data_IF_601924968836
#
_entry.id   IF_601924968836
#
_cell.length_a   1.000
_cell.length_b   1.000
_cell.length_c   1.000
_cell.angle_alpha   90.00
_cell.angle_beta   90.00
_cell.angle_gamma   90.00
#
_symmetry.space_group_name_H-M   'P 1'
#
loop_
_entity.id
_entity.type
_entity.pdbx_description
1 polymer ?
#
# COMPACT_ATOMS: atom_id res chain seq x y z
N UNK A 1 -30.41 -6.02 1.32
CA UNK A 1 -28.95 -6.06 0.42
C UNK A 1 -29.22 -4.99 -0.19
N UNK A 2 -28.19 -4.22 0.10
CA UNK A 2 -27.40 -2.99 -0.70
C UNK A 2 -27.17 -3.18 -2.11
N UNK A 3 -27.86 -2.75 -2.92
CA UNK A 3 -27.43 -2.40 -4.04
C UNK A 3 -26.64 -1.26 -5.04
N UNK A 4 -26.05 -1.46 -5.70
CA UNK A 4 -25.04 -0.77 -6.80
C UNK A 4 -24.90 -0.82 -8.42
N UNK A 5 -24.47 0.35 -8.84
CA UNK A 5 -24.56 0.34 -10.23
C UNK A 5 -23.05 -0.10 -10.71
N UNK A 6 -23.06 -0.23 -11.74
CA UNK A 6 -22.03 -0.67 -12.50
C UNK A 6 -20.61 0.53 -12.28
N UNK A 7 -21.06 1.78 -12.51
CA UNK A 7 -20.31 2.77 -12.25
C UNK A 7 -19.57 2.51 -10.73
N UNK A 8 -20.53 3.02 -9.94
CA UNK A 8 -20.30 2.51 -8.33
C UNK A 8 -19.39 1.76 -8.32
N UNK A 9 -19.89 0.43 -8.47
CA UNK A 9 -18.84 -0.69 -8.10
C UNK A 9 -17.85 -0.63 -9.14
N UNK A 10 -17.44 0.08 -10.27
CA UNK A 10 -15.98 0.72 -10.54
C UNK A 10 -15.35 1.65 -10.17
N UNK A 11 -15.93 2.66 -9.59
CA UNK A 11 -15.49 3.52 -8.51
C UNK A 11 -14.42 2.40 -7.09
N UNK A 12 -15.86 1.63 -6.68
CA UNK A 12 -15.64 0.80 -5.07
C UNK A 12 -14.26 -0.11 -5.73
N UNK A 13 -13.84 -0.71 -6.74
CA UNK A 13 -13.36 -1.33 -7.24
C UNK A 13 -11.96 -0.80 -8.12
N UNK A 14 -11.83 0.57 -8.24
CA UNK A 14 -10.85 1.03 -8.77
C UNK A 14 -10.00 0.62 -10.27
N UNK A 15 -11.66 0.35 -10.97
CA UNK A 15 -11.51 -0.83 -12.26
C UNK A 15 -12.39 0.23 -13.78
N UNK A 16 -12.37 0.20 -14.54
CA UNK A 16 -13.63 1.03 -15.58
C UNK A 16 -14.74 -0.36 -15.39
N UNK A 17 -16.11 0.93 -15.83
CA UNK A 17 -17.30 0.14 -15.89
C UNK A 17 -17.29 -1.27 -17.09
N UNK A 18 -16.10 -1.41 -17.85
CA UNK A 18 -16.24 -2.38 -18.79
C UNK A 18 -15.69 -3.66 -18.22
N UNK A 19 -14.72 -3.52 -17.56
CA UNK A 19 -13.95 -4.65 -16.47
C UNK A 19 -14.86 -4.59 -15.47
N UNK A 20 -15.53 -4.24 -15.13
CA UNK A 20 -16.55 -4.72 -14.09
C UNK A 20 -18.04 -5.49 -15.18
N UNK A 21 -18.48 -4.99 -15.56
CA UNK A 21 -19.41 -5.84 -16.60
C UNK A 21 -18.79 -7.53 -17.21
N UNK A 22 -16.89 -7.70 -17.35
CA UNK A 22 -16.40 -8.46 -17.43
C UNK A 22 -16.12 -9.65 -16.01
N UNK A 23 -16.56 -9.10 -14.88
CA UNK A 23 -16.70 -9.60 -13.71
C UNK A 23 -17.90 -10.40 -13.23
N UNK A 24 -19.02 -9.30 -13.88
CA UNK A 24 -20.08 -10.03 -13.72
C UNK A 24 -20.13 -11.23 -15.06
N UNK A 25 -19.86 -10.83 -16.24
CA UNK A 25 -19.99 -12.82 -17.36
C UNK A 25 -19.06 -13.74 -16.74
N UNK A 26 -17.99 -13.27 -15.88
CA UNK A 26 -17.33 -14.40 -15.49
C UNK A 26 -17.91 -14.99 -14.05
N UNK A 27 -18.99 -14.12 -13.71
CA UNK A 27 -19.84 -14.92 -12.54
C UNK A 27 -18.67 -14.44 -11.15
N UNK A 28 -17.84 -13.67 -11.32
CA UNK A 28 -17.27 -12.78 -10.29
C UNK A 28 -17.73 -12.31 -9.65
N UNK A 29 -18.91 -11.29 -10.20
CA UNK A 29 -19.80 -10.38 -9.03
C UNK A 29 -20.37 -11.01 -9.22
N UNK A 30 -21.84 -10.79 -8.27
CA UNK A 30 -23.22 -11.23 -8.16
C UNK A 30 -24.27 -10.04 -8.42
N UNK A 31 -25.24 -10.41 -9.36
CA UNK A 31 -25.91 -9.54 -9.82
C UNK A 31 -27.20 -9.72 -8.82
N UNK A 32 -28.25 -8.86 -8.61
CA UNK A 32 -29.40 -8.99 -8.17
C UNK A 32 -30.54 -8.52 -9.32
N UNK A 33 -31.46 -9.51 -9.44
CA UNK A 33 -32.01 -9.00 -10.72
C UNK A 33 -33.11 -7.95 -10.25
N UNK A 34 -33.40 -6.77 -11.51
CA UNK A 34 -33.76 -5.95 -11.09
C UNK A 34 -35.04 -6.08 -12.43
N UNK A 35 -36.08 -5.51 -12.33
CA UNK A 35 -37.20 -5.32 -13.17
C UNK A 35 -36.79 -4.17 -14.04
N UNK A 36 -36.04 -3.78 -14.87
CA UNK A 36 -35.85 -2.87 -15.65
C UNK A 36 -34.21 -3.20 -16.34
N UNK A 37 -34.04 -2.25 -17.45
CA UNK A 37 -32.70 -2.36 -18.63
C UNK A 37 -31.28 -2.26 -17.53
N UNK A 38 -31.42 -1.98 -16.35
CA UNK A 38 -29.93 -1.50 -16.01
C UNK A 38 -29.58 -2.68 -14.70
N UNK A 39 -28.53 -3.23 -15.28
CA UNK A 39 -28.23 -4.57 -14.10
C UNK A 39 -27.51 -3.64 -12.28
N UNK A 40 -28.15 -4.19 -11.69
CA UNK A 40 -27.30 -3.94 -10.55
C UNK A 40 -26.62 -5.04 -10.04
N UNK A 41 -25.76 -4.71 -9.12
CA UNK A 41 -24.61 -5.52 -7.93
C UNK A 41 -24.78 -5.35 -6.91
N UNK A 42 -25.11 -6.57 -6.03
CA UNK A 42 -24.95 -7.03 -4.83
C UNK A 42 -23.91 -6.32 -4.28
N UNK A 43 -23.76 -4.93 -3.36
CA UNK A 43 -22.90 -4.31 -2.68
C UNK A 43 -21.89 -5.47 -1.94
N UNK A 44 -22.31 -5.80 -1.48
CA UNK A 44 -21.94 -6.89 -0.35
C UNK A 44 -20.56 -8.23 -0.93
N UNK A 45 -21.38 -8.51 -2.06
CA UNK A 45 -20.36 -8.95 -3.29
C UNK A 45 -19.19 -8.64 -3.93
N UNK A 46 -19.64 -7.04 -4.12
CA UNK A 46 -18.61 -6.06 -4.65
C UNK A 46 -17.34 -5.89 -3.29
N UNK A 47 -17.88 -5.43 -2.05
CA UNK A 47 -17.32 -5.59 -1.42
C UNK A 47 -16.06 -6.34 -0.46
N UNK A 48 -16.46 -7.22 -0.78
CA UNK A 48 -15.87 -9.06 -0.88
C UNK A 48 -14.55 -8.98 -1.78
N UNK A 49 -15.36 -8.82 -3.05
CA UNK A 49 -14.06 -8.70 -3.94
C UNK A 49 -13.36 -7.60 -4.14
N UNK A 50 -13.85 -6.23 -3.47
CA UNK A 50 -12.57 -5.22 -3.39
C UNK A 50 -11.52 -5.26 -2.67
N UNK A 51 -11.94 -6.03 -1.31
CA UNK A 51 -11.17 -6.76 0.04
C UNK A 51 -10.56 -7.94 -0.80
N UNK A 52 -10.41 -8.61 -1.46
CA UNK A 52 -9.92 -9.55 -2.06
C UNK A 52 -8.76 -9.31 -3.37
N UNK A 53 -9.50 -8.15 -3.73
CA UNK A 53 -8.42 -7.95 -5.19
C UNK A 53 -7.19 -6.91 -4.84
N UNK A 54 -6.50 -7.98 -5.68
CA UNK A 54 -5.09 -7.17 -5.98
C UNK A 54 -5.22 -5.83 -6.17
N UNK A 55 -4.50 -4.78 -5.61
CA UNK A 55 -4.42 -3.22 -6.02
C UNK A 55 -3.71 -3.19 -7.21
N UNK A 56 -3.63 -2.41 -7.88
CA UNK A 56 -3.47 -1.54 -9.53
C UNK A 56 -1.77 -1.74 -9.61
N UNK A 57 -1.63 -2.74 -10.58
CA UNK A 57 0.00 -3.10 -10.81
C UNK A 57 0.04 -4.23 -11.82
N UNK A 58 0.95 -4.16 -12.69
CA UNK A 58 1.39 -5.67 -13.14
C UNK A 58 1.50 -6.37 -12.17
N UNK A 59 1.87 -7.64 -12.03
CA UNK A 59 2.40 -8.66 -11.90
C UNK A 59 3.37 -8.99 -11.94
N UNK A 60 4.40 -8.88 -11.07
CA UNK A 60 5.75 -9.60 -11.28
C UNK A 60 5.84 -10.94 -12.55
N UNK A 61 6.71 -11.65 -13.24
CA UNK A 61 6.87 -12.52 -13.72
C UNK A 61 7.47 -13.45 -12.46
N UNK A 62 6.88 -14.95 -12.57
CA UNK A 62 7.36 -15.90 -11.44
C UNK A 62 8.90 -15.87 -11.11
N UNK A 63 9.63 -15.63 -12.42
CA UNK A 63 11.09 -15.53 -11.63
C UNK A 63 11.34 -14.42 -10.71
N UNK A 64 10.93 -13.37 -10.92
CA UNK A 64 10.95 -11.31 -10.43
C UNK A 64 10.68 -12.03 -9.09
N UNK A 65 8.86 -12.74 -9.00
CA UNK A 65 8.16 -12.60 -7.90
C UNK A 65 9.33 -13.74 -6.95
N UNK A 66 9.03 -14.87 -7.22
CA UNK A 66 10.11 -15.72 -6.46
C UNK A 66 11.89 -14.87 -5.95
N UNK A 67 11.99 -14.51 -6.15
CA UNK A 67 13.91 -14.06 -6.57
C UNK A 67 13.49 -12.75 -5.74
N UNK A 68 12.42 -12.14 -5.31
CA UNK A 68 11.70 -11.00 -4.60
C UNK A 68 11.57 -11.41 -3.19
N UNK A 69 10.86 -12.84 -2.94
CA UNK A 69 10.30 -13.23 -1.77
C UNK A 69 11.57 -13.94 -1.23
N UNK A 70 12.77 -14.45 -1.72
CA UNK A 70 13.78 -14.72 -1.48
C UNK A 70 14.71 -13.53 -0.90
N UNK A 71 15.09 -12.66 -1.17
CA UNK A 71 15.97 -11.51 -1.25
C UNK A 71 14.72 -10.97 0.04
N UNK A 72 13.80 -10.77 0.33
CA UNK A 72 12.85 -10.32 1.57
C UNK A 72 13.42 -11.75 2.73
N UNK A 73 13.43 -12.69 2.30
CA UNK A 73 13.85 -13.91 2.98
C UNK A 73 15.63 -13.96 4.37
N UNK A 74 16.33 -12.80 3.31
CA UNK A 74 17.68 -13.20 3.74
C UNK A 74 18.63 -13.99 2.46
N UNK A 75 17.61 -14.55 2.29
CA UNK A 75 18.11 -15.66 0.50
C UNK A 75 18.50 -14.81 -0.52
N UNK A 76 19.77 -15.34 -0.89
CA UNK A 76 20.07 -15.09 -2.46
C UNK A 76 19.43 -15.73 -3.61
N UNK A 77 18.78 -14.96 -4.76
CA UNK A 77 18.60 -15.38 -5.83
C UNK A 77 19.14 -15.16 -6.66
N UNK A 78 20.19 -16.99 -7.14
CA UNK A 78 20.67 -16.96 -8.08
C UNK A 78 20.69 -16.55 -9.57
N UNK A 79 19.29 -17.34 -9.76
CA UNK A 79 19.00 -17.11 -11.16
C UNK A 79 18.52 -15.63 -11.57
N UNK A 80 18.34 -14.84 -10.38
CA UNK A 80 18.30 -12.63 -11.02
C UNK A 80 20.19 -12.33 -11.53
N UNK A 81 19.97 -11.94 -12.34
CA UNK A 81 20.69 -11.00 -12.95
C UNK A 81 21.20 -9.91 -12.20
N UNK A 82 22.23 -9.06 -12.04
CA UNK A 82 22.68 -8.00 -10.97
C UNK A 82 22.06 -6.93 -11.54
N UNK A 83 21.05 -6.44 -12.50
CA UNK A 83 20.50 -5.28 -13.08
C UNK A 83 19.13 -5.86 -12.39
N UNK A 84 18.32 -7.02 -12.13
CA UNK A 84 17.15 -7.27 -11.53
C UNK A 84 17.20 -7.41 -10.09
N UNK A 85 18.89 -7.54 -9.35
CA UNK A 85 18.48 -7.35 -8.08
C UNK A 85 18.54 -6.12 -7.62
N UNK A 86 19.28 -5.08 -7.97
CA UNK A 86 19.00 -3.57 -8.28
C UNK A 86 17.95 -3.18 -8.13
N UNK A 87 17.59 -3.76 -9.38
CA UNK A 87 15.67 -2.80 -9.66
C UNK A 87 14.80 -3.56 -8.20
N UNK A 88 14.74 -4.57 -8.02
CA UNK A 88 13.80 -4.99 -7.22
C UNK A 88 14.72 -4.47 -6.04
N UNK A 89 15.58 -4.15 -5.23
CA UNK A 89 16.24 -3.77 -4.07
C UNK A 89 15.35 -2.38 -3.81
N UNK A 90 15.71 -1.45 -5.46
CA UNK A 90 14.55 -0.21 -5.19
C UNK A 90 13.50 0.04 -5.29
N UNK A 91 13.08 -1.10 -5.49
CA UNK A 91 11.43 -1.23 -5.67
C UNK A 91 10.64 -1.75 -4.06
N UNK A 92 11.52 -2.65 -3.68
CA UNK A 92 11.34 -2.82 -2.39
C UNK A 92 11.13 -1.60 -1.41
N UNK A 93 12.26 -0.47 -1.47
CA UNK A 93 12.14 0.06 -0.79
C UNK A 93 11.14 0.98 -0.45
N UNK A 94 10.21 1.62 -1.65
CA UNK A 94 8.88 2.43 -1.43
C UNK A 94 7.87 1.08 -2.10
N UNK A 95 7.98 -0.01 -1.39
CA UNK A 95 6.48 -0.94 -1.72
C UNK A 95 5.96 -1.25 -0.48
N UNK A 96 4.44 -0.96 -0.17
CA UNK A 96 3.79 -1.44 0.93
C UNK A 96 3.87 -3.23 0.58
N UNK A 97 3.76 -3.88 2.31
CA UNK A 97 3.19 -5.11 2.59
C UNK A 97 2.31 -5.65 1.32
N UNK A 98 0.76 -4.95 1.38
CA UNK A 98 -0.33 -5.61 0.61
C UNK A 98 0.57 -5.40 -1.17
N UNK A 99 1.20 -4.12 -1.19
CA UNK A 99 1.46 -4.53 -3.11
C UNK A 99 2.82 -5.63 -3.31
N UNK A 100 3.63 -5.81 -2.10
CA UNK A 100 3.96 -7.31 -2.62
C UNK A 100 3.43 -8.30 -2.41
N UNK A 101 2.41 -8.41 -2.26
CA UNK A 101 1.39 -9.88 -1.94
C UNK A 101 0.78 -9.62 -3.43
N UNK A 102 0.36 -8.44 -3.63
CA UNK A 102 -0.40 -8.22 -5.21
C UNK A 102 0.56 -8.58 -6.33
N UNK A 103 1.98 -7.77 -6.55
CA UNK A 103 3.01 -7.78 -7.00
C UNK A 103 3.72 -9.53 -7.26
N UNK A 104 3.52 -10.14 -6.33
CA UNK A 104 3.83 -11.26 -6.39
C UNK A 104 2.45 -12.68 -6.43
N UNK A 105 1.92 -12.06 -6.98
CA UNK A 105 0.45 -13.24 -7.43
C UNK A 105 0.68 -13.80 -8.17
N UNK A 106 1.44 -14.31 -9.25
CA UNK A 106 2.01 -14.91 -10.53
C UNK A 106 3.08 -15.78 -9.71
N UNK A 107 3.46 -15.73 -8.56
CA UNK A 107 4.23 -16.89 -7.71
C UNK A 107 3.40 -17.92 -8.19
N UNK A 108 2.80 -18.59 -7.97
CA UNK A 108 1.63 -20.14 -7.88
C UNK A 108 0.11 -19.07 -8.86
N UNK A 109 -0.02 -21.07 -9.42
CA UNK A 109 -1.45 -20.86 -9.35
C UNK A 109 -1.99 -21.74 -8.05
N UNK A 110 -3.27 -21.17 -7.43
CA UNK A 110 -3.96 -21.77 -6.08
C UNK A 110 -5.18 -22.19 -6.55
N UNK A 111 -5.32 -23.69 -6.23
CA UNK A 111 -6.13 -24.50 -5.96
C UNK A 111 -6.69 -24.86 -4.39
N UNK A 112 -8.22 -24.91 -4.26
CA UNK A 112 -8.78 -25.47 -2.84
C UNK A 112 -9.28 -26.57 -3.11
N UNK A 113 -9.73 -27.13 -1.20
CA UNK A 113 -9.66 -28.50 -1.81
C UNK A 113 -10.39 -29.05 -0.04
N UNK A 114 -11.39 -29.67 -0.07
CA UNK A 114 -12.03 -30.55 1.08
C UNK A 114 -10.97 -31.78 1.43
N UNK A 115 -10.75 -32.05 2.61
CA UNK A 115 -10.35 -33.29 3.35
C UNK A 115 -10.68 -33.30 4.31
N UNK A 116 -10.42 -34.82 4.88
CA UNK A 116 -10.98 -35.30 6.22
C UNK A 116 -9.54 -35.14 6.71
N UNK A 117 -9.68 -34.94 8.28
CA UNK A 117 -8.56 -34.47 8.97
C UNK A 117 -7.72 -35.74 8.50
N UNK A 118 -7.55 -37.08 8.98
CA UNK A 118 -6.73 -37.94 8.54
C UNK A 118 -6.07 -38.18 6.90
N UNK A 119 -6.56 -37.50 6.27
CA UNK A 119 -6.05 -37.28 4.72
C UNK A 119 -4.75 -35.75 4.96
N UNK A 120 -5.76 -34.87 5.41
CA UNK A 120 -4.69 -33.76 5.94
C UNK A 120 -3.15 -34.07 6.31
N UNK A 121 -3.60 -34.51 7.70
CA UNK A 121 -2.07 -35.05 7.88
C UNK A 121 -1.39 -36.16 7.17
N UNK A 122 -1.72 -37.09 6.20
CA UNK A 122 -1.17 -37.79 5.74
C UNK A 122 -0.41 -36.88 3.73
N UNK A 123 -1.15 -35.67 4.09
CA UNK A 123 -0.47 -34.83 2.68
C UNK A 123 0.22 -33.96 3.30
N UNK A 124 0.33 -33.51 4.57
CA UNK A 124 1.53 -32.89 5.39
C UNK A 124 3.24 -33.11 4.68
N UNK A 125 3.25 -34.51 4.85
CA UNK A 125 4.45 -34.87 4.13
C UNK A 125 4.58 -34.85 2.70
N UNK A 126 3.65 -34.67 1.49
CA UNK A 126 3.47 -34.39 0.41
C UNK A 126 3.84 -32.98 -0.22
N UNK A 127 3.89 -31.93 0.65
CA UNK A 127 3.84 -30.44 0.15
C UNK A 127 4.94 -29.87 0.98
N UNK A 128 5.66 -28.78 -0.12
CA UNK A 128 6.36 -27.79 1.16
C UNK A 128 5.49 -27.29 1.53
N UNK A 129 5.33 -26.94 3.38
CA UNK A 129 4.45 -26.39 4.15
C UNK A 129 4.46 -25.12 3.78
N UNK A 130 3.62 -23.89 3.88
CA UNK A 130 3.47 -22.73 3.60
C UNK A 130 2.29 -22.12 4.69
N UNK A 131 2.42 -21.19 4.37
CA UNK A 131 1.27 -20.03 5.65
C UNK A 131 0.59 -20.60 6.42
N UNK A 132 -0.25 -21.05 7.06
CA UNK A 132 -0.76 -21.45 8.16
C UNK A 132 0.17 -22.54 9.19
N UNK A 133 0.26 -23.45 7.76
CA UNK A 133 0.66 -24.97 8.08
C UNK A 133 2.41 -24.69 8.00
N UNK A 134 3.33 -23.57 7.92
CA UNK A 134 4.30 -23.38 8.32
C UNK A 134 4.74 -23.83 9.50
N UNK A 135 3.82 -23.19 10.72
CA UNK A 135 4.23 -23.67 11.69
C UNK A 135 3.80 -25.21 12.46
N UNK A 136 5.35 -25.50 12.88
CA UNK A 136 4.99 -27.10 13.40
C UNK A 136 4.40 -27.25 14.71
N UNK A 137 3.71 -26.11 15.08
CA UNK A 137 2.57 -26.27 15.92
C UNK A 137 0.84 -26.32 15.82
N UNK A 138 0.79 -27.93 15.92
CA UNK A 138 -0.07 -29.20 14.64
C UNK A 138 -1.67 -27.94 15.19
N UNK A 139 -1.74 -27.97 16.65
CA UNK A 139 -2.80 -27.65 17.37
C UNK A 139 -3.43 -26.15 16.59
N UNK A 140 -2.37 -24.84 16.19
CA UNK A 140 -2.52 -23.86 15.67
C UNK A 140 -3.33 -24.00 14.37
N UNK A 141 -3.15 -25.03 13.55
CA UNK A 141 -3.30 -25.14 12.49
C UNK A 141 -5.14 -25.38 12.01
N UNK A 142 -5.94 -25.93 13.23
CA UNK A 142 -7.33 -26.25 12.79
C UNK A 142 -7.58 -26.94 11.77
N UNK A 143 -6.50 -28.31 11.76
CA UNK A 143 -7.38 -28.88 10.62
C UNK A 143 -6.82 -28.47 9.22
N UNK A 144 -5.99 -27.54 8.64
CA UNK A 144 -6.13 -26.77 7.33
C UNK A 144 -4.79 -27.04 7.04
N UNK A 145 -4.28 -27.33 5.50
CA UNK A 145 -3.01 -27.77 5.47
C UNK A 145 -3.05 -26.77 4.09
N UNK A 146 -1.68 -25.70 3.86
CA UNK A 146 -1.47 -24.83 2.92
C UNK A 146 0.22 -25.20 2.29
N UNK A 147 0.12 -25.81 0.90
CA UNK A 147 1.83 -25.89 0.79
C UNK A 147 2.17 -26.21 -0.83
N UNK A 148 2.91 -26.05 -1.17
CA UNK A 148 3.81 -26.36 -2.94
C UNK A 148 3.82 -27.20 -3.08
N UNK A 149 3.48 -27.50 -4.05
CA UNK A 149 3.15 -28.84 -5.01
C UNK A 149 3.41 -28.66 -6.50
N UNK A 150 4.58 -29.45 -7.16
CA UNK A 150 4.40 -29.35 -9.22
C UNK A 150 3.04 -30.01 -9.72
N UNK A 151 2.78 -29.69 -10.62
CA UNK A 151 1.42 -30.21 -11.70
C UNK A 151 1.40 -31.57 -11.31
N UNK A 152 3.09 -32.48 -11.61
CA UNK A 152 2.79 -33.64 -11.45
C UNK A 152 2.54 -34.22 -10.12
N UNK A 153 3.23 -33.44 -9.09
CA UNK A 153 2.88 -34.20 -7.85
C UNK A 153 1.10 -33.68 -7.53
N UNK A 154 0.18 -33.10 -7.84
CA UNK A 154 -1.31 -32.21 -7.63
C UNK A 154 -1.52 -34.08 -8.55
N UNK A 155 -1.55 -34.26 -9.41
CA UNK A 155 -2.10 -35.14 -9.79
C UNK A 155 -1.91 -36.85 -9.61
N UNK A 156 -0.63 -36.57 -8.85
CA UNK A 156 -0.46 -37.61 -8.24
C UNK A 156 -1.21 -37.92 -6.10
N UNK A 157 -1.15 -36.85 -6.43
CA UNK A 157 -1.72 -36.53 -4.98
C UNK A 157 -3.82 -36.28 -5.36
N UNK A 158 -4.00 -35.85 -6.35
CA UNK A 158 -5.90 -36.03 -7.08
C UNK A 158 -6.02 -37.82 -7.11
N UNK A 159 -5.56 -38.73 -7.53
CA UNK A 159 -5.19 -39.63 -7.65
C UNK A 159 -5.50 -40.88 -6.23
N UNK A 160 -4.16 -40.47 -5.46
CA UNK A 160 -4.40 -41.12 -4.40
C UNK A 160 -5.59 -40.97 -3.21
N UNK A 161 -5.57 -39.37 -2.85
CA UNK A 161 -6.56 -39.15 -1.88
C UNK A 161 -8.01 -38.25 -2.42
N UNK A 162 -9.04 -39.00 -1.70
CA UNK A 162 -10.31 -38.28 -1.74
C UNK A 162 -10.45 -36.78 -1.23
N UNK A 163 -10.29 -35.87 -2.42
CA UNK A 163 -10.35 -34.51 -2.24
C UNK A 163 -11.89 -33.73 -2.96
N UNK A 164 -12.31 -33.35 -2.53
CA UNK A 164 -13.36 -32.69 -2.70
C UNK A 164 -13.40 -30.83 -3.66
N UNK A 165 -13.17 -30.64 -4.96
CA UNK A 165 -12.66 -28.78 -5.02
C UNK A 165 -14.12 -28.44 -4.43
N UNK A 166 -13.10 -27.20 -3.13
CA UNK A 166 -14.30 -26.40 -2.45
C UNK A 166 -13.81 -24.64 -2.68
N UNK A 167 -14.48 -23.63 -2.68
CA UNK A 167 -13.52 -22.17 -2.44
C UNK A 167 -13.46 -21.98 -0.96
N UNK A 168 -13.50 -22.36 -0.07
CA UNK A 168 -12.84 -22.62 1.13
C UNK A 168 -12.56 -23.58 1.93
N UNK A 169 -12.19 -24.78 0.82
CA UNK A 169 -11.95 -26.27 1.62
C UNK A 169 -10.47 -25.63 2.48
N UNK A 170 -10.39 -27.01 3.62
CA UNK A 170 -9.77 -26.71 4.57
C UNK A 170 -7.80 -27.21 3.82
N UNK A 171 -7.92 -27.36 2.15
CA UNK A 171 -6.76 -27.71 1.95
C UNK A 171 -6.46 -26.92 0.71
N UNK A 172 -5.05 -26.00 0.42
CA UNK A 172 -5.12 -25.47 -0.28
C UNK A 172 -3.44 -25.59 -1.01
N UNK A 173 -3.51 -25.92 -2.33
CA UNK A 173 -1.92 -26.31 -2.70
C UNK A 173 -1.77 -24.67 -3.80
N UNK A 174 -0.64 -24.64 -4.00
CA UNK A 174 0.30 -23.76 -4.15
C UNK A 174 0.56 -24.42 -5.60
N UNK A 175 0.46 -24.55 -6.88
CA UNK A 175 1.04 -24.97 -8.03
C UNK A 175 1.95 -24.30 -8.81
N UNK A 176 3.71 -24.97 -8.51
CA UNK A 176 4.45 -23.94 -9.63
C UNK A 176 5.49 -24.48 -9.12
N UNK A 177 6.06 -25.15 -10.54
CA UNK A 177 7.09 -25.89 -10.93
C UNK A 177 8.36 -25.03 -10.32
N UNK A 178 9.01 -23.76 -10.72
CA UNK A 178 10.08 -22.89 -10.22
C UNK A 178 9.90 -22.58 -8.51
N UNK A 179 9.11 -22.95 -8.09
CA UNK A 179 8.85 -23.02 -6.62
C UNK A 179 9.72 -24.45 -6.10
N UNK A 180 8.93 -25.72 -7.19
CA UNK A 180 9.02 -26.95 -5.91
C UNK A 180 10.61 -27.43 -6.34
N UNK A 181 11.51 -27.09 -7.18
CA UNK A 181 12.56 -27.26 -8.15
C UNK A 181 13.86 -26.26 -6.93
N UNK A 182 13.25 -25.17 -6.02
CA UNK A 182 13.88 -24.19 -5.07
C UNK A 182 13.80 -24.60 -4.04
N UNK A 183 12.33 -24.84 -3.76
CA UNK A 183 12.36 -25.29 -1.52
C UNK A 183 12.87 -25.98 -1.55
N UNK A 184 13.69 -26.06 -0.85
CA UNK A 184 14.47 -26.92 0.04
C UNK A 184 13.55 -27.28 1.27
N UNK A 185 13.97 -28.26 2.45
CA UNK A 185 12.89 -28.49 3.82
C UNK A 185 12.02 -28.12 3.96
N UNK A 186 12.38 -26.32 4.18
CA UNK A 186 11.97 -24.95 4.65
C UNK A 186 11.78 -23.99 3.61
N UNK A 187 10.15 -23.36 3.40
CA UNK A 187 9.53 -22.58 2.77
C UNK A 187 9.89 -21.13 3.21
N UNK A 188 10.55 -20.38 2.70
CA UNK A 188 11.36 -19.06 2.61
C UNK A 188 10.21 -18.27 3.67
N UNK A 189 10.69 -17.42 4.69
CA UNK A 189 10.01 -16.89 5.46
C UNK A 189 8.81 -15.73 4.95
N UNK A 190 9.13 -14.94 3.77
CA UNK A 190 8.53 -14.08 2.69
C UNK A 190 7.48 -14.90 2.26
N UNK A 191 7.70 -15.83 1.85
CA UNK A 191 6.76 -16.48 0.74
C UNK A 191 5.67 -16.75 1.75
N UNK A 192 6.14 -17.80 3.05
CA UNK A 192 5.13 -17.89 4.23
C UNK A 192 3.93 -16.90 4.24
N UNK A 193 4.69 -15.23 4.48
CA UNK A 193 4.51 -14.46 5.18
C UNK A 193 3.24 -13.88 3.59
N UNK A 194 3.36 -13.69 2.34
CA UNK A 194 2.30 -13.52 1.41
C UNK A 194 1.43 -14.65 1.34
N UNK A 195 1.51 -15.81 2.23
CA UNK A 195 0.58 -17.09 1.75
C UNK A 195 -0.25 -16.65 2.77
N UNK A 196 0.28 -16.86 4.18
CA UNK A 196 -0.65 -15.86 5.28
C UNK A 196 -1.49 -14.87 4.54
N UNK A 197 -0.73 -14.09 4.16
CA UNK A 197 -1.99 -12.50 3.70
C UNK A 197 -2.78 -12.35 2.64
N UNK A 198 -2.29 -13.78 1.83
CA UNK A 198 -3.52 -14.38 0.99
C UNK A 198 -4.40 -15.33 1.23
N UNK A 199 -4.39 -15.55 2.38
CA UNK A 199 -5.39 -16.67 3.47
C UNK A 199 -7.02 -15.57 3.57
N UNK A 200 -8.26 -16.52 3.14
CA UNK A 200 -9.44 -15.72 3.59
C UNK A 200 -9.90 -16.01 4.79
N UNK A 201 -8.86 -16.14 5.56
CA UNK A 201 -9.11 -15.80 6.93
C UNK A 201 -8.42 -14.43 7.43
N UNK A 202 -9.45 -13.58 8.25
CA UNK A 202 -9.06 -12.07 8.35
C UNK A 202 -7.40 -12.48 9.27
N UNK A 203 -7.78 -13.52 9.96
CA UNK A 203 -6.27 -13.21 11.21
C UNK A 203 -4.99 -14.23 10.82
N UNK A 204 -5.10 -14.81 9.76
CA UNK A 204 -3.93 -15.39 9.01
C UNK A 204 -3.66 -13.92 8.23
N UNK A 205 -4.56 -13.78 7.27
CA UNK A 205 -4.53 -11.86 6.16
C UNK A 205 -3.47 -11.30 7.13
N UNK A 206 -4.11 -10.56 8.73
CA UNK A 206 -3.48 -9.55 9.13
C UNK A 206 -2.16 -10.02 9.83
N UNK A 207 -1.55 -11.56 10.34
CA UNK A 207 -0.84 -11.89 10.73
C UNK A 207 0.42 -12.01 10.03
N UNK A 208 0.18 -12.31 8.30
CA UNK A 208 0.91 -12.43 6.91
C UNK A 208 1.51 -10.82 6.17
N UNK A 209 0.62 -9.96 6.81
CA UNK A 209 0.80 -8.73 6.46
C UNK A 209 1.78 -7.92 7.68
N UNK A 210 1.53 -8.31 8.70
CA UNK A 210 2.43 -7.93 10.06
C UNK A 210 3.58 -8.25 9.44
N UNK A 211 4.11 -9.95 9.42
CA UNK A 211 5.05 -10.03 9.11
C UNK A 211 6.10 -9.94 7.97
N UNK A 212 4.85 -9.50 6.64
CA UNK A 212 6.12 -9.03 5.78
C UNK A 212 6.17 -7.38 6.26
N UNK A 213 5.74 -6.68 6.71
CA UNK A 213 5.84 -5.65 7.12
C UNK A 213 7.62 -5.41 7.57
N UNK A 214 7.33 -6.42 8.62
CA UNK A 214 8.70 -6.50 9.38
C UNK A 214 9.86 -7.35 8.42
N UNK A 215 9.41 -8.05 7.94
CA UNK A 215 10.80 -8.34 6.54
C UNK A 215 11.01 -7.50 5.46
N UNK A 216 9.60 -6.30 4.79
CA UNK A 216 10.44 -5.68 4.24
C UNK A 216 11.48 -4.72 4.53
N UNK A 217 12.43 -4.14 3.72
CA UNK A 217 13.15 -3.46 4.02
C UNK A 217 13.18 -2.48 4.77
N UNK A 218 13.55 -2.08 6.25
CA UNK A 218 13.36 -0.87 6.85
C UNK A 218 14.50 -0.10 6.06
N UNK A 219 14.37 0.16 4.80
CA UNK A 219 14.95 1.14 4.27
C UNK A 219 14.27 2.10 4.59
N UNK A 220 15.42 2.87 5.27
CA UNK A 220 15.23 4.04 6.15
C UNK A 220 13.55 4.77 6.01
N UNK A 221 13.01 4.10 6.74
CA UNK A 221 11.28 4.66 6.24
C UNK A 221 11.62 6.47 6.97
N UNK A 222 11.60 7.04 5.77
CA UNK A 222 11.82 8.58 6.23
C UNK A 222 10.44 8.77 6.55
N UNK A 223 9.78 8.96 8.09
CA UNK A 223 8.90 8.60 8.21
C UNK A 223 7.74 10.44 8.14
N UNK A 224 8.82 11.40 7.17
CA UNK A 224 8.75 12.41 6.76
C UNK A 224 9.27 12.75 5.37
N UNK A 225 8.24 13.38 5.05
CA UNK A 225 8.29 14.23 3.15
C UNK A 225 9.24 15.32 3.31
N UNK A 226 9.59 14.97 1.71
CA UNK A 226 10.42 16.34 1.35
C UNK A 226 9.53 17.66 1.20
N UNK A 227 10.23 18.85 1.55
CA UNK A 227 9.14 19.89 0.87
C UNK A 227 8.94 19.66 -0.41
N UNK A 228 9.97 19.13 -1.52
CA UNK A 228 9.49 18.95 -2.67
C UNK A 228 8.00 17.54 -2.92
N UNK A 229 7.94 17.14 -2.21
CA UNK A 229 7.11 15.77 -1.98
C UNK A 229 5.59 16.12 -1.60
N UNK A 230 6.24 17.29 -0.73
CA UNK A 230 5.32 18.26 0.05
C UNK A 230 4.28 18.97 -0.99
N UNK A 231 5.23 19.75 -1.37
CA UNK A 231 4.82 20.65 -3.06
C UNK A 231 3.83 20.14 -3.97
N UNK A 232 4.51 19.02 -4.45
CA UNK A 232 3.74 17.92 -5.32
C UNK A 232 2.23 17.28 -4.92
N UNK A 233 2.35 17.17 -3.21
CA UNK A 233 0.96 16.96 -2.76
C UNK A 233 -0.15 17.62 -2.59
N UNK A 234 0.25 18.67 -2.44
CA UNK A 234 -0.42 20.05 -2.54
C UNK A 234 -0.84 20.63 -3.79
N UNK A 235 0.00 20.50 -4.68
CA UNK A 235 -0.49 20.70 -6.40
C UNK A 235 -1.40 19.66 -6.48
N UNK A 236 -1.53 18.37 -6.10
CA UNK A 236 -2.60 17.82 -6.37
C UNK A 236 -4.12 17.87 -5.51
N UNK A 237 -3.66 18.11 -4.34
CA UNK A 237 -5.22 18.54 -3.26
C UNK A 237 -6.15 19.89 -3.88
N UNK A 238 -4.96 21.06 -4.32
CA UNK A 238 -5.64 21.81 -5.86
C UNK A 238 -6.13 22.13 -6.46
N UNK A 239 -5.83 21.01 -7.50
CA UNK A 239 -6.14 20.18 -8.40
C UNK A 239 -7.94 19.70 -8.02
N UNK A 240 -7.84 19.04 -6.86
CA UNK A 240 -9.13 18.50 -6.72
C UNK A 240 -9.92 19.91 -5.51
N UNK A 241 -9.65 20.79 -5.68
CA UNK A 241 -10.43 21.79 -5.19
C UNK A 241 -10.58 21.70 -3.49
N UNK A 242 -9.40 20.63 -2.88
CA UNK A 242 -9.36 20.90 -1.39
C UNK A 242 -8.02 21.60 -1.04
N UNK A 243 -8.35 23.06 -0.72
CA UNK A 243 -7.43 23.92 0.07
C UNK A 243 -7.22 23.26 1.66
N UNK A 244 -8.01 22.72 2.54
CA UNK A 244 -8.01 22.21 3.78
C UNK A 244 -7.03 21.79 4.16
N UNK A 245 -6.90 20.31 2.87
CA UNK A 245 -6.27 19.47 2.82
C UNK A 245 -4.58 19.72 2.45
N UNK A 246 -4.86 20.86 1.64
CA UNK A 246 -3.74 21.29 1.05
C UNK A 246 -2.77 22.14 2.79
N UNK A 247 -3.91 22.80 3.04
CA UNK A 247 -3.03 23.39 4.23
C UNK A 247 -2.76 22.40 5.60
N UNK A 248 -3.08 21.32 5.55
CA UNK A 248 -2.40 20.32 6.38
C UNK A 248 -1.55 19.63 6.11
N UNK A 249 -1.36 19.34 4.80
CA UNK A 249 -0.06 19.17 3.92
C UNK A 249 1.14 19.93 4.24
N UNK A 250 1.15 21.20 4.44
CA UNK A 250 2.29 22.44 4.84
C UNK A 250 2.46 22.14 6.60
N UNK A 251 0.98 21.78 7.15
CA UNK A 251 1.37 21.71 8.72
C UNK A 251 2.32 20.38 9.06
N UNK A 252 1.49 19.31 8.32
CA UNK A 252 2.48 18.34 8.57
C UNK A 252 4.27 18.40 8.16
N UNK A 253 4.68 18.74 6.92
CA UNK A 253 5.77 19.14 6.39
C UNK A 253 6.60 20.27 7.26
N UNK A 254 6.20 21.23 8.29
CA UNK A 254 6.68 21.93 9.33
C UNK A 254 6.85 20.63 10.61
N UNK A 255 6.11 19.95 10.75
CA UNK A 255 6.04 19.11 11.80
C UNK A 255 6.72 18.16 11.90
N UNK A 256 7.37 17.56 10.50
CA UNK A 256 8.38 16.64 10.14
C UNK A 256 9.39 17.14 10.23
N UNK A 257 9.78 18.21 9.67
CA UNK A 257 11.02 19.14 9.78
C UNK A 257 11.81 19.19 11.30
N UNK A 258 10.61 19.58 11.79
CA UNK A 258 11.03 19.93 13.37
C UNK A 258 11.39 18.35 14.51
N UNK A 259 11.18 17.10 13.60
CA UNK A 259 11.93 16.24 14.65
C UNK A 259 13.10 15.61 13.51
N UNK A 260 13.70 16.54 12.85
CA UNK A 260 14.58 16.17 11.91
C UNK A 260 15.73 16.33 12.87
N UNK A 261 16.66 15.21 13.15
CA UNK A 261 18.07 15.64 14.11
C UNK A 261 19.32 15.53 12.85
N UNK A 262 19.07 14.78 11.61
CA UNK A 262 20.64 14.64 11.13
C UNK A 262 20.37 15.39 10.20
N UNK A 263 21.64 15.91 9.84
CA UNK A 263 21.84 16.99 8.95
C UNK A 263 21.92 16.42 7.27
N UNK A 264 22.11 15.43 7.28
CA UNK A 264 22.43 14.57 5.64
C UNK A 264 20.18 14.80 5.26
N UNK A 265 19.71 14.63 6.87
CA UNK A 265 18.19 14.19 6.21
C UNK A 265 17.37 15.76 6.06
N UNK A 266 17.97 16.57 6.78
CA UNK A 266 17.76 17.69 6.84
C UNK A 266 17.98 18.59 5.71
N UNK A 267 19.10 18.46 5.38
CA UNK A 267 19.71 18.82 3.69
C UNK A 267 18.86 18.30 2.81
N UNK A 268 18.43 16.82 2.78
CA UNK A 268 17.30 15.84 1.58
C UNK A 268 16.04 16.95 1.80
N UNK A 269 15.42 17.19 3.19
CA UNK A 269 14.22 17.88 3.25
C UNK A 269 14.08 19.16 2.66
N UNK A 270 15.66 20.17 2.52
CA UNK A 270 15.38 21.12 2.21
C UNK A 270 15.95 21.45 0.75
N UNK A 271 16.05 20.38 -0.16
CA UNK A 271 16.02 20.66 -1.76
C UNK A 271 14.40 21.22 -2.35
N UNK A 272 15.17 22.38 -3.17
CA UNK A 272 14.25 23.50 -3.40
C UNK A 272 13.21 22.30 -4.64
N UNK A 273 12.04 22.77 -3.90
CA UNK A 273 10.55 22.18 -4.60
C UNK A 273 10.96 22.47 -6.31
N UNK A 274 10.34 21.64 -6.86
CA UNK A 274 9.20 22.19 -8.56
C UNK A 274 8.23 23.25 -7.90
N UNK A 275 7.68 23.49 -7.04
CA UNK A 275 6.53 23.92 -6.54
C UNK A 275 5.22 23.32 -7.11
N UNK A 276 3.92 24.34 -6.26
CA UNK A 276 2.94 23.45 -6.33
C UNK A 276 2.09 23.96 -7.81
N UNK A 277 2.66 24.81 -7.99
CA UNK A 277 1.65 25.81 -9.62
C UNK A 277 0.83 26.74 -8.85
N UNK A 278 0.53 27.37 -7.80
CA UNK A 278 -0.16 28.20 -7.37
C UNK A 278 0.91 29.36 -6.51
N UNK A 279 1.15 30.26 -6.64
CA UNK A 279 2.07 31.67 -6.20
C UNK A 279 1.84 31.72 -4.88
N UNK A 280 0.24 31.71 -3.97
CA UNK A 280 0.21 31.97 -3.02
C UNK A 280 0.70 30.70 -1.64
N UNK A 281 0.45 29.35 -2.49
CA UNK A 281 0.83 28.44 -1.55
C UNK A 281 2.16 28.03 -1.22
N UNK A 282 2.85 28.44 -2.45
CA UNK A 282 4.24 28.44 -2.93
C UNK A 282 5.00 29.28 -1.86
N UNK A 283 4.67 30.42 -1.82
CA UNK A 283 4.90 30.82 -1.05
C UNK A 283 4.72 31.09 0.75
N UNK A 284 3.86 30.59 0.59
CA UNK A 284 3.06 29.98 2.27
C UNK A 284 4.47 28.76 2.55
N UNK A 285 4.56 27.66 1.69
CA UNK A 285 5.35 26.40 2.38
C UNK A 285 6.90 27.28 2.12
N UNK A 286 7.19 28.04 1.61
CA UNK A 286 8.33 28.70 1.76
C UNK A 286 8.74 29.50 2.87
N UNK A 287 7.62 30.30 3.40
CA UNK A 287 7.70 31.13 4.30
C UNK A 287 8.00 30.25 5.69
N UNK A 288 6.78 29.06 5.72
CA UNK A 288 6.86 28.24 6.89
C UNK A 288 7.86 27.42 7.16
N UNK A 289 8.49 27.14 6.08
CA UNK A 289 10.18 25.87 6.47
C UNK A 289 10.90 26.95 6.02
N UNK A 290 10.91 28.09 5.85
CA UNK A 290 12.17 29.49 6.24
C UNK A 290 12.40 29.58 8.04
N UNK A 291 11.26 29.87 7.97
CA UNK A 291 10.47 30.01 9.95
C UNK A 291 11.45 28.88 10.62
N UNK A 292 11.04 28.05 10.25
CA UNK A 292 11.39 26.86 10.94
C UNK A 292 13.23 26.58 11.07
N UNK A 293 13.50 26.63 9.93
CA UNK A 293 14.96 26.40 10.23
C UNK A 293 15.62 27.64 10.44
N UNK A 294 15.00 29.11 10.82
CA UNK A 294 15.70 29.78 12.11
C UNK A 294 15.32 29.81 13.00
N UNK A 295 14.13 29.05 13.14
CA UNK A 295 13.76 28.73 15.20
C UNK A 295 14.71 27.28 15.18
N UNK A 296 15.06 26.29 14.25
CA UNK A 296 16.13 25.29 14.66
C UNK A 296 17.65 25.56 14.39
N UNK A 297 17.95 26.94 14.07
CA UNK A 297 19.10 27.14 13.95
C UNK A 297 19.93 26.35 12.83
N UNK A 298 19.06 25.84 11.41
CA UNK A 298 19.43 25.65 10.26
C UNK A 298 19.56 26.61 9.42
N UNK A 299 21.01 26.66 8.91
CA UNK A 299 20.88 27.60 7.50
C UNK A 299 20.01 27.14 6.14
N UNK A 300 18.80 28.13 6.28
CA UNK A 300 17.50 28.29 5.43
C UNK A 300 17.97 28.52 3.92
N UNK A 301 17.56 27.74 3.04
CA UNK A 301 18.40 27.48 1.75
C UNK A 301 17.36 28.52 0.99
N UNK A 302 18.00 29.79 0.20
CA UNK A 302 17.58 30.73 -0.59
C UNK A 302 16.17 30.81 -1.06
N UNK A 303 15.51 29.51 -2.00
CA UNK A 303 14.05 29.23 -2.16
C UNK A 303 13.12 29.65 -0.75
N UNK A 304 13.56 29.38 0.66
CA UNK A 304 12.95 29.62 1.48
C UNK A 304 12.49 31.10 1.76
N UNK A 305 12.69 32.34 1.14
CA UNK A 305 12.84 33.69 1.55
C UNK A 305 11.85 33.82 -0.39
N UNK A 306 10.86 33.70 -0.14
CA UNK A 306 9.89 34.19 -1.16
C UNK A 306 9.63 35.47 -1.61
N UNK A 307 9.75 36.27 -2.42
CA UNK A 307 9.01 37.86 -2.87
C UNK A 307 7.50 37.79 -1.64
N UNK A 308 7.28 38.84 -1.28
CA UNK A 308 5.66 39.21 -0.87
C UNK A 308 4.75 38.79 -2.17
N UNK A 309 3.82 38.41 -1.39
CA UNK A 309 1.72 38.15 -2.08
C UNK A 309 1.88 39.82 -2.67
N UNK A 310 1.24 40.42 -4.16
CA UNK A 310 0.84 41.33 -4.28
C UNK A 310 -0.55 41.70 -3.46
N UNK A 311 -1.43 40.51 -2.71
CA UNK A 311 -2.34 41.15 -2.59
C UNK A 311 -2.35 40.09 -1.00
N UNK A 312 -3.26 40.29 0.43
CA UNK A 312 -3.17 40.07 1.14
C UNK A 312 -3.87 38.82 1.05
N UNK A 313 -3.27 37.90 1.24
CA UNK A 313 -4.36 36.15 1.48
C UNK A 313 -4.28 35.75 2.67
N UNK A 314 -5.30 35.37 2.84
CA UNK A 314 -6.32 34.68 4.40
C UNK A 314 -6.50 32.99 4.00
N UNK A 315 -5.62 32.31 4.40
CA UNK A 315 -5.76 30.96 3.76
C UNK A 315 -6.87 29.41 4.70
N UNK A 316 -7.38 30.75 5.54
CA UNK A 316 -8.41 29.81 6.69
C UNK A 316 -9.61 30.39 6.24
N UNK A 317 -9.77 31.97 6.26
CA UNK A 317 -11.27 32.83 6.29
C UNK A 317 -11.16 33.34 5.00
N UNK A 318 -13.13 33.49 5.25
CA UNK A 318 -13.70 34.40 3.85
C UNK A 318 -14.24 35.37 4.70
N UNK A 319 -14.12 35.37 6.23
CA UNK A 319 -15.11 36.35 7.20
C UNK A 319 -14.28 37.54 7.24
N UNK A 320 -14.57 38.77 7.95
CA UNK A 320 -13.89 39.96 7.63
C UNK A 320 -13.62 40.25 9.35
N UNK A 321 -14.75 39.87 9.80
CA UNK A 321 -15.00 40.26 11.27
C UNK A 321 -13.74 39.49 12.12
N UNK A 322 -12.96 38.27 11.34
CA UNK A 322 -12.19 37.65 12.24
C UNK A 322 -10.76 37.72 11.26
N UNK A 323 -10.88 38.73 10.23
CA UNK A 323 -9.74 38.31 9.61
C UNK A 323 -8.80 40.32 10.48
N UNK A 324 -9.32 41.10 11.23
CA UNK A 324 -8.64 41.87 11.77
C UNK A 324 -8.02 41.44 13.34
N UNK A 325 -8.70 39.95 13.79
CA UNK A 325 -8.31 39.05 14.68
C UNK A 325 -6.90 38.89 14.40
N UNK A 326 -6.51 37.81 13.27
CA UNK A 326 -5.85 37.19 12.50
C UNK A 326 -4.58 37.68 12.45
N UNK A 327 -4.60 39.22 11.88
CA UNK A 327 -3.49 39.96 11.65
C UNK A 327 -2.93 40.53 12.83
N UNK A 328 -3.50 40.69 13.91
CA UNK A 328 -2.95 40.90 15.34
C UNK A 328 -2.27 39.59 15.30
N UNK A 329 -2.37 38.46 15.43
CA UNK A 329 -1.90 37.30 15.95
C UNK A 329 -0.43 36.77 15.06
N UNK A 330 -0.54 36.98 13.46
CA UNK A 330 0.17 36.34 12.44
C UNK A 330 1.75 36.69 12.44
N UNK A 331 2.40 35.79 12.54
CA UNK A 331 3.74 36.01 13.27
C UNK A 331 4.43 36.86 11.65
N UNK A 332 5.18 37.96 12.11
CA UNK A 332 6.31 38.32 11.38
C UNK A 332 6.90 37.78 10.14
N UNK A 333 7.27 36.63 10.00
CA UNK A 333 7.72 35.81 8.94
C UNK A 333 6.67 35.82 8.10
N UNK A 334 5.03 35.56 8.13
CA UNK A 334 3.87 35.72 6.99
C UNK A 334 3.53 37.04 6.86
N UNK A 335 3.30 38.05 7.77
CA UNK A 335 3.14 39.45 7.59
C UNK A 335 4.14 39.77 6.51
N UNK A 336 5.00 39.89 6.65
CA UNK A 336 5.85 40.76 5.80
C UNK A 336 5.13 40.23 4.45
N UNK A 337 5.60 38.47 4.10
CA UNK A 337 5.02 38.28 2.89
C UNK A 337 3.75 38.28 2.37
N UNK A 338 2.63 39.36 2.88
CA UNK A 338 1.47 39.04 3.03
C UNK A 338 0.35 38.18 2.98
N UNK A 339 0.85 37.33 4.06
CA UNK A 339 0.18 35.90 4.24
C UNK A 339 -0.67 35.78 6.01
N UNK A 340 -1.93 35.57 5.94
CA UNK A 340 -2.58 36.41 7.24
C UNK A 340 -2.72 35.11 7.97
N UNK A 341 -2.16 34.27 8.86
CA UNK A 341 -2.42 33.08 9.30
C UNK A 341 -2.04 33.10 11.04
N UNK A 342 -2.46 32.29 11.82
CA UNK A 342 -2.46 32.36 13.06
C UNK A 342 -1.66 31.48 13.11
N UNK A 343 -0.38 31.00 13.92
CA UNK A 343 0.60 30.00 14.18
C UNK A 343 0.22 29.16 14.63
N UNK A 344 -0.77 29.09 15.37
CA UNK A 344 -1.04 27.63 15.41
C UNK A 344 -1.81 27.13 14.80
N UNK A 345 -2.25 27.37 14.00
CA UNK A 345 -2.62 26.77 12.73
C UNK A 345 -1.77 25.26 11.59
N UNK A 346 -0.04 25.71 11.48
CA UNK A 346 -0.04 25.48 11.31
C UNK A 346 0.53 24.04 12.59
N UNK A 347 0.52 24.39 13.91
CA UNK A 347 1.03 23.25 14.69
C UNK A 347 0.06 22.18 15.49
N UNK A 348 -1.30 22.44 14.66
CA UNK A 348 -2.41 21.34 14.95
C UNK A 348 -2.71 19.99 13.79
N UNK A 349 -1.54 19.23 14.04
CA UNK A 349 -1.97 18.18 13.20
C UNK A 349 -1.41 16.38 14.31
#
# INVERSE_FOLDING_TARGET
MTEITISEAAEVLGVTPRQVQRLVSSGSLQTTPTFGATTRLDATSVQALARTRPGPGRPWSPEVAWGTLWMLSGLRAPWLRPHQHSRIRKRLANITAMNVVVATRQRATTARFHASPPVVTALRQKVARTGVSASTQEESNGGKLDGYLSENSLQDVLATFPLTRERDGNVTFRISEFATERIGEEVPQAVVAVDLASSSSPRERSAGLILLDDLLPRSERRTWVTADETAKAIARELRLEDEDFALRLVARAVADLRTLDDPADIARFLVEPEGTGDRRWDTLLATAIGRECRLLGVDAPTWTEPSPLQSWWFPLLADPILMARTMTRTPIDYSTRGIWIEANALETV
#
